data_IF_535100333289
#
_entry.id   IF_535100333289
#
_cell.length_a   1.000
_cell.length_b   1.000
_cell.length_c   1.000
_cell.angle_alpha   90.00
_cell.angle_beta   90.00
_cell.angle_gamma   90.00
#
_symmetry.space_group_name_H-M   'P 1'
#
loop_
_entity.id
_entity.type
_entity.pdbx_description
1 polymer ?
#
# COMPACT_ATOMS: atom_id res chain seq x y z
N UNK A 1 -11.14 15.26 9.12
CA UNK A 1 -11.15 13.54 8.95
C UNK A 1 -9.88 13.21 9.00
N UNK A 2 -9.03 13.25 9.94
CA UNK A 2 -7.43 12.77 10.33
C UNK A 2 -7.14 11.91 10.81
N UNK A 3 -7.12 10.54 10.85
CA UNK A 3 -6.64 9.36 11.47
C UNK A 3 -5.73 10.00 13.06
N UNK A 4 -4.32 10.24 12.30
CA UNK A 4 -3.67 11.83 13.07
C UNK A 4 -3.70 12.65 12.16
N UNK A 5 -3.42 14.28 12.72
CA UNK A 5 -3.39 15.06 11.95
C UNK A 5 -1.83 15.06 12.08
N UNK A 6 -0.87 14.68 10.85
CA UNK A 6 0.32 14.85 10.99
C UNK A 6 0.41 16.62 11.36
N UNK A 7 0.61 17.26 12.52
CA UNK A 7 1.31 18.22 12.72
C UNK A 7 2.76 17.99 12.17
N UNK A 8 2.66 18.47 10.78
CA UNK A 8 4.17 18.98 10.42
C UNK A 8 5.00 20.00 11.15
N UNK A 9 5.15 20.09 12.15
CA UNK A 9 6.32 20.58 12.75
C UNK A 9 7.29 19.59 13.24
N UNK A 10 8.34 19.72 12.94
CA UNK A 10 9.83 19.10 13.59
C UNK A 10 9.78 18.80 15.00
N UNK A 11 10.86 18.20 15.83
CA UNK A 11 11.33 17.99 16.68
C UNK A 11 10.39 17.76 18.16
N UNK A 12 10.26 15.98 18.27
CA UNK A 12 10.41 15.49 19.09
C UNK A 12 9.72 14.26 19.28
N UNK A 13 10.40 13.20 18.24
CA UNK A 13 9.97 11.25 18.90
C UNK A 13 9.84 11.26 20.17
N UNK A 14 8.81 11.60 20.65
CA UNK A 14 7.88 10.93 22.08
C UNK A 14 7.92 9.50 21.82
N UNK A 15 8.79 8.83 23.07
CA UNK A 15 8.52 7.50 23.20
C UNK A 15 7.20 7.24 23.58
N UNK A 16 6.91 6.25 22.63
CA UNK A 16 5.24 6.34 22.37
C UNK A 16 5.16 4.75 22.97
N UNK A 17 3.97 4.63 23.70
CA UNK A 17 3.87 3.85 24.75
C UNK A 17 3.86 2.32 23.52
N UNK A 18 4.66 1.21 23.34
CA UNK A 18 4.62 0.01 22.32
C UNK A 18 4.06 -0.89 22.21
N UNK A 19 2.72 -0.53 21.00
CA UNK A 19 1.38 -1.49 21.30
C UNK A 19 2.15 -3.08 21.07
N UNK A 20 2.17 -4.01 21.91
CA UNK A 20 2.36 -5.43 21.97
C UNK A 20 1.54 -6.10 21.65
N UNK A 21 1.48 -6.30 20.12
CA UNK A 21 0.71 -7.50 19.43
C UNK A 21 1.27 -8.78 19.83
N UNK A 22 0.75 -9.41 21.21
CA UNK A 22 0.71 -10.67 21.82
C UNK A 22 0.42 -12.03 21.11
N UNK A 23 2.06 -11.90 20.46
CA UNK A 23 2.46 -13.21 19.84
C UNK A 23 2.61 -14.28 20.54
N UNK A 24 2.18 -16.05 19.61
CA UNK A 24 2.88 -16.98 20.84
C UNK A 24 4.48 -16.80 21.05
N UNK A 25 4.98 -17.20 22.39
CA UNK A 25 6.26 -17.08 22.78
C UNK A 25 7.43 -17.64 22.22
N UNK A 26 7.20 -18.61 21.17
CA UNK A 26 7.84 -19.05 20.49
C UNK A 26 8.35 -18.61 19.03
N UNK A 27 7.83 -17.43 18.26
CA UNK A 27 8.27 -16.55 17.59
C UNK A 27 9.10 -16.06 17.86
N UNK A 28 10.35 -15.50 17.37
CA UNK A 28 10.89 -14.12 17.41
C UNK A 28 10.40 -13.19 16.26
N UNK A 29 10.82 -12.11 15.98
CA UNK A 29 10.36 -11.93 15.36
C UNK A 29 9.27 -10.39 15.51
N UNK A 30 9.27 -9.79 14.72
CA UNK A 30 8.39 -8.14 14.46
C UNK A 30 6.82 -8.34 14.03
N UNK A 31 6.02 -7.84 14.37
CA UNK A 31 4.63 -7.85 13.78
C UNK A 31 4.38 -6.31 13.17
N UNK A 32 4.20 -5.63 13.65
CA UNK A 32 4.23 -3.75 13.30
C UNK A 32 5.53 -3.34 13.35
N UNK A 33 6.00 -3.43 14.42
CA UNK A 33 7.44 -2.87 14.87
C UNK A 33 8.57 -2.56 14.13
N UNK A 34 8.52 -2.48 12.51
CA UNK A 34 9.20 -2.28 11.61
C UNK A 34 9.27 -1.17 10.49
N UNK A 35 10.23 -0.42 10.20
CA UNK A 35 10.35 0.14 8.85
C UNK A 35 10.62 -0.06 7.69
N UNK A 36 10.12 0.35 6.46
CA UNK A 36 10.72 -0.03 5.52
C UNK A 36 11.00 1.42 4.48
N UNK A 37 12.01 1.22 4.15
CA UNK A 37 12.80 2.39 2.95
C UNK A 37 12.51 1.70 1.24
N UNK A 38 12.16 2.15 0.51
CA UNK A 38 12.54 1.79 -1.02
C UNK A 38 13.49 2.61 -1.38
N UNK A 39 14.44 1.99 -1.95
CA UNK A 39 15.12 2.57 -3.03
C UNK A 39 14.75 2.01 -3.91
N UNK A 40 14.27 2.64 -5.20
CA UNK A 40 14.05 1.99 -6.69
C UNK A 40 14.17 3.22 -7.90
N UNK A 41 14.90 2.60 -9.02
CA UNK A 41 14.87 3.11 -10.26
C UNK A 41 13.48 3.11 -11.14
N UNK A 42 12.14 2.09 -10.32
CA UNK A 42 10.97 1.89 -11.11
C UNK A 42 10.04 2.93 -10.72
N UNK A 43 9.18 3.36 -11.82
CA UNK A 43 8.30 4.29 -11.85
C UNK A 43 7.23 3.64 -11.37
N UNK A 44 6.57 3.72 -10.53
CA UNK A 44 4.88 3.41 -9.82
C UNK A 44 3.96 4.07 -9.89
N UNK A 45 2.91 3.89 -10.16
CA UNK A 45 1.86 4.55 -9.75
C UNK A 45 0.82 3.37 -8.59
N UNK A 46 0.16 4.15 -7.89
CA UNK A 46 -0.64 3.44 -6.83
C UNK A 46 -2.51 4.20 -7.47
N UNK A 47 -3.90 3.50 -8.04
CA UNK A 47 -5.11 4.48 -7.94
C UNK A 47 -6.08 3.49 -6.91
N UNK A 48 -6.32 4.71 -6.39
CA UNK A 48 -7.53 3.99 -5.42
C UNK A 48 -8.30 5.11 -5.08
N UNK A 49 -8.79 4.61 -3.19
CA UNK A 49 -9.91 6.01 -2.72
C UNK A 49 -8.83 6.57 -1.79
N UNK A 50 -9.63 6.87 -0.93
CA UNK A 50 -9.09 8.04 0.20
C UNK A 50 -8.08 6.83 1.24
N UNK A 51 -8.34 5.59 1.38
CA UNK A 51 -7.30 4.79 2.12
C UNK A 51 -6.06 4.62 1.06
N UNK A 52 -5.92 4.38 0.29
CA UNK A 52 -4.78 4.38 -0.89
C UNK A 52 -3.99 5.97 -0.61
N UNK A 53 -4.79 6.76 -0.51
CA UNK A 53 -4.23 8.13 -0.38
C UNK A 53 -3.66 8.04 0.96
N UNK A 54 -4.24 7.65 2.20
CA UNK A 54 -3.80 7.53 3.01
C UNK A 54 -2.23 6.95 3.21
N UNK A 55 -2.43 5.51 2.29
CA UNK A 55 -1.50 4.74 2.71
C UNK A 55 -0.30 5.23 1.76
N UNK A 56 -0.42 6.09 0.92
CA UNK A 56 0.45 6.41 -0.26
C UNK A 56 1.25 7.77 0.11
N UNK A 57 0.67 8.88 0.92
CA UNK A 57 1.32 9.86 1.87
C UNK A 57 2.53 8.73 2.71
N UNK A 58 2.23 8.13 3.10
CA UNK A 58 3.28 7.66 4.36
C UNK A 58 4.29 6.23 3.22
N UNK A 59 3.61 6.32 1.77
CA UNK A 59 4.56 5.67 0.75
C UNK A 59 5.56 6.50 0.35
N UNK A 60 5.03 7.89 0.30
CA UNK A 60 5.50 8.95 -0.41
C UNK A 60 7.14 9.29 0.61
N UNK A 61 7.24 9.22 2.07
CA UNK A 61 7.90 9.34 3.10
C UNK A 61 9.13 8.24 2.90
N UNK A 62 8.60 6.63 2.22
CA UNK A 62 9.18 5.36 2.87
C UNK A 62 9.71 5.44 1.31
N UNK A 63 9.49 6.48 -0.17
CA UNK A 63 10.70 6.45 -1.19
C UNK A 63 11.57 7.44 -0.95
N UNK A 64 11.46 8.54 -0.73
CA UNK A 64 12.49 9.46 0.06
C UNK A 64 11.74 10.93 0.07
N UNK A 65 10.24 11.41 -0.48
CA UNK A 65 9.70 12.66 -0.56
C UNK A 65 9.82 13.35 0.37
N UNK A 66 10.15 13.39 1.36
CA UNK A 66 10.22 14.16 2.10
C UNK A 66 11.51 14.58 2.63
N UNK A 67 12.52 13.95 2.71
CA UNK A 67 14.04 13.96 2.34
C UNK A 67 14.81 14.60 1.54
N UNK A 68 13.83 13.94 0.28
CA UNK A 68 14.46 14.85 -1.17
C UNK A 68 13.48 15.65 -1.29
N UNK A 69 12.66 16.32 -0.46
CA UNK A 69 11.15 17.22 -1.35
C UNK A 69 11.42 17.35 -2.57
N UNK A 70 10.67 15.77 -3.22
CA UNK A 70 11.09 15.83 -4.53
C UNK A 70 9.49 15.28 -4.58
N UNK A 71 8.16 15.59 -3.33
CA UNK A 71 6.45 15.67 -3.48
C UNK A 71 6.47 16.87 -4.31
N UNK A 72 5.46 16.45 -5.34
CA UNK A 72 4.46 17.51 -5.97
C UNK A 72 3.02 17.10 -5.71
N UNK A 73 1.85 18.02 -5.90
CA UNK A 73 0.51 17.80 -6.07
C UNK A 73 0.34 18.09 -7.33
N UNK A 74 0.15 17.28 -8.13
CA UNK A 74 -0.46 17.67 -9.38
C UNK A 74 -1.76 18.15 -9.97
N UNK A 75 -2.95 17.90 -8.83
CA UNK A 75 -4.10 18.55 -8.48
C UNK A 75 -4.75 18.11 -6.85
N UNK A 76 -5.76 18.61 -6.94
CA UNK A 76 -6.42 18.50 -5.73
C UNK A 76 -7.50 18.06 -6.07
N UNK A 77 -8.36 16.71 -5.46
CA UNK A 77 -9.09 16.41 -5.47
C UNK A 77 -10.96 17.23 -4.93
N UNK A 78 -10.34 17.97 -4.05
CA UNK A 78 -10.57 19.15 -3.48
C UNK A 78 -10.17 19.59 -2.49
N UNK A 79 -10.47 21.14 -2.48
CA UNK A 79 -9.83 21.98 -1.42
C UNK A 79 -8.83 21.42 -0.39
N UNK A 80 -7.85 21.54 0.00
CA UNK A 80 -6.50 20.86 0.67
C UNK A 80 -6.87 19.38 0.83
N UNK A 81 -7.17 18.57 -0.20
CA UNK A 81 -6.94 17.30 -0.18
C UNK A 81 -6.24 16.58 -1.73
N UNK A 82 -5.70 15.74 -1.26
CA UNK A 82 -4.67 15.43 -2.78
C UNK A 82 -5.32 14.57 -3.83
N UNK A 83 -5.39 14.59 -4.54
CA UNK A 83 -5.87 13.80 -5.95
C UNK A 83 -5.08 12.95 -6.79
N UNK A 84 -3.93 13.94 -7.31
CA UNK A 84 -2.92 13.05 -8.00
C UNK A 84 -1.42 13.66 -7.03
N UNK A 85 -0.52 12.79 -6.53
CA UNK A 85 1.10 13.32 -6.10
C UNK A 85 1.53 12.38 -6.61
N UNK A 86 3.16 12.79 -6.81
CA UNK A 86 4.38 12.09 -7.04
C UNK A 86 5.42 12.57 -6.35
N UNK A 87 5.99 11.84 -6.45
CA UNK A 87 7.83 11.92 -5.72
C UNK A 87 8.55 11.40 -7.01
N UNK A 88 9.51 12.43 -7.29
CA UNK A 88 9.91 12.31 -7.84
C UNK A 88 11.71 13.25 -7.86
N UNK A 89 12.64 13.07 -7.77
CA UNK A 89 13.52 11.21 -7.45
C UNK A 89 12.96 10.57 -5.60
N UNK A 90 12.85 9.48 -6.33
CA UNK A 90 12.33 8.68 -5.28
C UNK A 90 14.34 8.12 -5.11
N UNK A 91 14.86 7.56 -4.15
CA UNK A 91 15.70 7.34 -3.55
C UNK A 91 16.70 6.60 -4.26
N UNK A 92 16.15 5.68 -5.63
CA UNK A 92 16.63 5.05 -6.65
C UNK A 92 16.32 5.84 -8.05
N UNK A 93 16.17 7.14 -8.18
CA UNK A 93 16.12 7.85 -9.13
C UNK A 93 14.65 7.35 -9.87
N UNK A 94 13.96 6.81 -9.88
CA UNK A 94 12.51 5.88 -9.98
C UNK A 94 11.77 7.10 -9.59
N UNK A 95 10.37 6.99 -9.92
CA UNK A 95 9.42 7.95 -9.39
C UNK A 95 7.79 6.77 -8.52
N UNK A 96 7.41 7.51 -7.76
CA UNK A 96 6.26 7.02 -7.16
C UNK A 96 4.91 7.87 -7.57
N UNK A 97 4.08 7.42 -7.81
CA UNK A 97 2.74 8.51 -8.18
C UNK A 97 1.43 7.48 -7.18
N UNK A 98 0.58 8.84 -6.86
CA UNK A 98 -0.88 8.13 -6.53
C UNK A 98 -2.14 9.09 -6.99
N UNK A 99 -2.55 8.35 -7.44
CA UNK A 99 -4.19 8.89 -7.95
C UNK A 99 -5.26 8.46 -7.54
N UNK A 100 -6.36 9.53 -6.46
CA UNK A 100 -7.61 9.29 -6.07
C UNK A 100 -8.54 9.07 -7.03
N UNK A 101 -8.97 7.94 -6.85
CA UNK A 101 -9.89 7.72 -7.81
C UNK A 101 -11.72 6.70 -7.03
N UNK A 102 -12.92 6.85 -6.61
CA UNK A 102 -13.67 6.25 -6.77
C UNK A 102 -14.40 4.97 -7.27
N UNK A 103 -13.71 4.74 -8.21
CA UNK A 103 -14.26 3.61 -9.04
C UNK A 103 -12.94 2.74 -9.85
N UNK A 104 -13.29 1.51 -10.23
CA UNK A 104 -12.73 1.39 -11.60
C UNK A 104 -12.77 2.09 -12.77
N UNK A 105 -10.85 1.79 -13.16
CA UNK A 105 -10.33 2.31 -14.95
C UNK A 105 -11.01 1.77 -15.88
N UNK A 106 -11.91 2.21 -16.15
CA UNK A 106 -13.00 2.06 -16.82
C UNK A 106 -13.27 3.12 -18.39
N UNK A 107 -13.48 2.75 -20.00
CA UNK A 107 -13.55 3.38 -20.68
C UNK A 107 -15.29 4.50 -20.71
N UNK A 108 -16.04 3.75 -20.12
CA UNK A 108 -16.92 4.03 -19.63
C UNK A 108 -17.47 5.28 -19.19
N UNK A 109 -16.00 5.77 -18.32
CA UNK A 109 -16.06 6.56 -16.71
C UNK A 109 -15.09 7.91 -17.72
N UNK A 110 -14.88 7.50 -18.39
CA UNK A 110 -13.81 8.72 -19.53
C UNK A 110 -14.43 9.79 -19.24
N UNK A 111 -13.65 11.00 -18.73
CA UNK A 111 -14.18 12.57 -19.30
C UNK A 111 -14.97 12.63 -17.40
N UNK A 112 -15.39 11.88 -16.80
CA UNK A 112 -16.12 11.83 -15.46
C UNK A 112 -14.73 12.36 -14.26
N UNK A 113 -15.62 12.84 -13.52
CA UNK A 113 -14.63 13.43 -12.54
C UNK A 113 -13.82 12.23 -11.78
N UNK A 114 -12.70 12.57 -11.59
CA UNK A 114 -11.86 10.81 -10.41
C UNK A 114 -12.47 10.89 -9.13
N UNK A 115 -12.77 12.01 -8.27
CA UNK A 115 -13.29 12.16 -7.06
C UNK A 115 -14.74 12.61 -6.75
N UNK A 116 -15.51 12.19 -5.86
CA UNK A 116 -16.32 12.70 -5.28
C UNK A 116 -18.01 12.21 -6.08
N UNK A 117 -17.71 11.18 -7.10
CA UNK A 117 -18.54 10.18 -7.81
C UNK A 117 -18.74 8.60 -7.35
N UNK A 118 -19.53 8.22 -7.07
CA UNK A 118 -20.10 6.84 -7.31
C UNK A 118 -19.19 6.37 -8.58
N UNK A 119 -18.64 5.09 -8.44
CA UNK A 119 -17.95 4.71 -9.50
C UNK A 119 -16.63 5.43 -10.05
N UNK A 120 -16.97 6.94 -9.55
CA UNK A 120 -15.34 7.88 -10.28
C UNK A 120 -15.67 7.70 -11.58
N UNK A 121 -14.32 8.15 -12.07
CA UNK A 121 -13.76 8.88 -13.65
C UNK A 121 -12.80 9.00 -14.17
N UNK A 122 -11.97 9.28 -15.07
CA UNK A 122 -10.70 9.59 -15.40
C UNK A 122 -11.00 10.51 -16.59
N UNK A 123 -9.62 11.45 -16.72
CA UNK A 123 -9.27 12.03 -17.66
C UNK A 123 -8.53 12.02 -18.22
N UNK A 124 -7.81 11.95 -19.67
CA UNK A 124 -6.73 12.34 -20.30
C UNK A 124 -5.91 13.12 -19.45
N UNK A 125 -6.34 14.63 -19.63
CA UNK A 125 -5.47 15.37 -19.12
C UNK A 125 -5.17 15.27 -17.46
N UNK A 126 -5.60 14.21 -17.02
CA UNK A 126 -4.97 13.82 -15.41
C UNK A 126 -3.52 13.19 -15.70
N UNK A 127 -4.17 11.64 -16.62
CA UNK A 127 -3.05 10.84 -17.40
C UNK A 127 -1.55 11.66 -17.95
N UNK A 128 -2.04 12.81 -18.29
CA UNK A 128 -0.80 13.35 -19.26
C UNK A 128 -0.24 14.58 -18.08
N UNK A 129 -0.77 14.98 -16.75
CA UNK A 129 -0.08 15.27 -16.20
C UNK A 129 1.19 14.39 -14.85
N UNK A 130 0.35 13.25 -14.96
CA UNK A 130 1.54 12.63 -14.91
C UNK A 130 3.01 12.11 -15.44
N UNK A 131 2.24 11.98 -17.04
CA UNK A 131 3.50 11.00 -17.94
C UNK A 131 4.25 12.61 -18.00
N UNK A 132 3.53 13.81 -18.08
CA UNK A 132 4.61 14.73 -18.74
C UNK A 132 4.89 15.53 -17.72
N UNK A 133 4.95 15.00 -16.10
CA UNK A 133 5.28 15.82 -15.12
C UNK A 133 7.15 15.43 -15.34
N UNK A 134 7.70 16.81 -14.85
CA UNK A 134 9.43 17.03 -15.14
C UNK A 134 10.27 17.26 -13.97
N UNK A 135 11.14 16.36 -13.99
CA UNK A 135 11.93 17.03 -12.55
C UNK A 135 11.89 18.16 -12.24
N UNK A 136 10.91 18.97 -11.75
CA UNK A 136 11.42 20.66 -11.31
C UNK A 136 12.82 20.44 -10.44
N UNK A 137 13.37 21.27 -11.38
CA UNK A 137 15.17 20.99 -11.09
C UNK A 137 15.56 21.69 -9.75
N UNK A 138 15.17 21.23 -8.46
CA UNK A 138 15.37 21.15 -6.96
C UNK A 138 17.00 21.29 -7.54
N UNK A 139 17.80 22.09 -6.71
CA UNK A 139 19.02 21.91 -6.46
C UNK A 139 19.21 20.13 -5.83
N UNK A 140 19.41 19.02 -6.69
CA UNK A 140 20.19 18.33 -6.22
C UNK A 140 21.46 18.33 -5.25
N UNK A 141 20.79 18.80 -4.44
CA UNK A 141 21.78 18.70 -2.97
C UNK A 141 22.49 17.50 -3.52
N UNK A 142 23.93 17.96 -4.59
CA UNK A 142 24.85 16.58 -4.42
C UNK A 142 24.60 15.72 -3.61
N UNK A 143 24.99 14.59 -3.24
CA UNK A 143 25.23 13.99 -1.97
C UNK A 143 26.76 13.98 -1.76
N UNK A 144 27.49 15.57 -1.49
CA UNK A 144 28.11 15.98 -1.04
C UNK A 144 28.19 15.16 0.75
N UNK A 145 28.52 14.44 1.15
CA UNK A 145 28.57 14.31 2.74
C UNK A 145 27.55 13.03 3.56
N UNK A 146 26.16 12.34 2.78
CA UNK A 146 26.05 11.45 3.62
C UNK A 146 26.40 10.38 3.69
N UNK A 147 27.67 9.69 2.92
CA UNK A 147 28.14 8.98 3.07
C UNK A 147 29.19 8.88 4.61
N UNK A 148 29.33 10.08 4.98
CA UNK A 148 30.06 9.66 6.49
C UNK A 148 29.25 9.73 8.35
N UNK A 149 28.05 9.21 7.72
CA UNK A 149 27.30 8.75 9.18
C UNK A 149 27.50 7.40 9.70
N UNK A 150 27.79 6.44 8.65
CA UNK A 150 28.39 4.88 9.14
C UNK A 150 29.37 4.82 9.78
N UNK A 151 29.51 4.42 10.79
CA UNK A 151 30.92 4.59 11.89
C UNK A 151 31.54 3.92 11.30
N UNK A 152 32.45 4.13 10.50
CA UNK A 152 33.38 3.83 10.31
C UNK A 152 34.44 3.68 11.63
N UNK A 153 35.36 2.24 11.01
CA UNK A 153 36.49 2.03 12.01
C UNK A 153 37.81 2.37 11.80
N UNK A 154 38.32 3.16 13.04
CA UNK A 154 39.13 4.42 13.20
C UNK A 154 40.34 3.87 12.97
N UNK A 155 40.74 3.41 11.76
CA UNK A 155 41.87 3.01 11.24
C UNK A 155 42.50 3.17 9.73
N UNK A 156 42.23 3.97 8.95
CA UNK A 156 42.61 4.81 7.74
C UNK A 156 42.26 5.62 7.66
N UNK A 157 43.58 6.69 7.17
CA UNK A 157 44.00 7.74 7.10
C UNK A 157 43.67 7.91 5.68
N UNK A 158 42.75 8.56 4.49
CA UNK A 158 42.36 8.70 3.34
C UNK A 158 43.09 10.17 3.18
N UNK A 159 44.05 9.87 1.71
CA UNK A 159 44.43 11.19 1.29
C UNK A 159 43.60 12.18 0.36
N UNK A 160 43.56 13.21 0.28
CA UNK A 160 42.74 14.30 -0.02
C UNK A 160 42.52 13.54 -1.85
N UNK A 161 41.64 13.46 -2.28
CA UNK A 161 41.18 13.97 -3.49
C UNK A 161 41.01 15.06 -4.39
N UNK A 162 41.67 16.04 -5.06
CA UNK A 162 41.41 17.18 -5.93
C UNK A 162 39.93 17.03 -6.66
N UNK A 163 39.22 17.47 -6.10
CA UNK A 163 37.89 18.12 -6.87
C UNK A 163 37.39 18.83 -7.73
N UNK A 164 38.11 18.79 -8.69
CA UNK A 164 38.17 20.40 -9.68
C UNK A 164 37.84 19.78 -11.18
N UNK A 165 36.34 18.76 -11.00
CA UNK A 165 36.66 18.25 -12.74
C UNK A 165 34.76 17.91 -12.44
N UNK A 166 33.79 18.40 -11.88
CA UNK A 166 32.49 18.25 -11.92
C UNK A 166 32.02 18.82 -13.45
N UNK A 167 31.93 18.40 -14.69
CA UNK A 167 31.10 18.94 -15.63
C UNK A 167 29.90 18.81 -15.16
N UNK A 168 29.15 20.15 -15.36
CA UNK A 168 27.74 19.76 -15.09
C UNK A 168 26.99 19.67 -16.31
N UNK A 169 26.98 18.70 -16.32
CA UNK A 169 25.93 17.54 -17.46
C UNK A 169 24.81 18.34 -17.57
N UNK A 170 24.26 18.29 -18.98
CA UNK A 170 22.70 19.21 -19.28
C UNK A 170 21.57 18.78 -18.59
N UNK A 171 20.98 19.06 -17.73
CA UNK A 171 20.00 18.81 -16.92
C UNK A 171 18.85 18.45 -18.27
N UNK A 172 18.62 17.34 -18.79
CA UNK A 172 17.83 17.12 -20.47
C UNK A 172 16.38 17.28 -19.25
N UNK A 173 15.32 17.87 -19.64
CA UNK A 173 14.05 17.92 -18.85
C UNK A 173 13.74 16.16 -19.15
N UNK A 174 13.75 15.40 -18.21
CA UNK A 174 13.37 14.05 -18.52
C UNK A 174 11.70 14.16 -18.05
N UNK A 175 11.40 13.76 -18.65
CA UNK A 175 9.93 13.36 -18.19
C UNK A 175 9.32 12.05 -17.48
N UNK A 176 8.39 11.85 -16.83
CA UNK A 176 7.87 10.70 -16.27
C UNK A 176 7.86 9.61 -17.56
N UNK A 177 6.94 9.66 -18.85
CA UNK A 177 6.70 8.84 -20.11
C UNK A 177 5.65 7.52 -19.62
N UNK A 178 6.45 7.38 -18.70
CA UNK A 178 5.83 5.74 -18.49
C UNK A 178 5.37 5.61 -16.80
N UNK A 179 5.01 4.40 -16.27
CA UNK A 179 5.02 3.92 -15.54
C UNK A 179 5.19 2.20 -15.29
N UNK A 180 6.38 1.66 -14.96
CA UNK A 180 6.45 0.34 -14.90
C UNK A 180 5.68 -0.55 -14.47
N UNK A 181 4.89 -0.36 -13.32
CA UNK A 181 4.19 -0.24 -12.00
C UNK A 181 3.07 0.11 -12.20
N UNK A 182 1.52 -0.07 -12.28
CA UNK A 182 0.60 -0.04 -11.70
C UNK A 182 -0.03 -0.62 -10.43
N UNK A 183 -0.40 -0.45 -9.39
CA UNK A 183 -1.13 -0.69 -7.76
C UNK A 183 -2.59 -0.39 -8.21
N UNK A 184 -3.51 -1.26 -8.79
CA UNK A 184 -5.16 -1.14 -8.34
C UNK A 184 -5.78 -1.41 -7.40
N UNK A 185 -6.09 -0.86 -6.58
CA UNK A 185 -7.05 -0.96 -5.36
C UNK A 185 -8.46 -0.84 -5.89
N UNK A 186 -9.46 -1.92 -5.33
CA UNK A 186 -11.05 -1.76 -5.36
C UNK A 186 -11.34 -1.34 -4.15
N UNK A 187 -12.05 -0.29 -5.27
CA UNK A 187 -12.92 0.91 -4.11
C UNK A 187 -14.41 0.60 -3.42
N UNK A 188 -13.97 -0.99 -2.67
CA UNK A 188 -15.36 -1.60 -1.91
C UNK A 188 -15.94 -0.35 -1.12
N UNK A 189 -17.26 0.01 -0.68
CA UNK A 189 -17.87 0.94 0.05
C UNK A 189 -18.15 2.38 -1.01
N UNK A 190 -17.39 2.81 -2.09
CA UNK A 190 -17.51 3.53 -3.55
C UNK A 190 -18.46 3.00 -4.56
N UNK A 191 -18.33 1.72 -4.70
CA UNK A 191 -18.80 0.92 -6.15
C UNK A 191 -19.40 -0.32 -4.86
N UNK A 192 -20.92 -0.31 -5.36
CA UNK A 192 -21.20 -2.08 -4.94
C UNK A 192 -20.60 -3.58 -5.39
N UNK A 193 -20.80 -4.64 -5.27
CA UNK A 193 -20.00 -5.47 -5.42
C UNK A 193 -20.62 -6.11 -6.72
N UNK A 194 -21.51 -6.11 -7.13
CA UNK A 194 -22.15 -6.39 -8.18
C UNK A 194 -21.92 -5.87 -9.45
N UNK A 195 -21.36 -4.29 -9.07
CA UNK A 195 -20.50 -3.69 -9.92
C UNK A 195 -19.07 -3.40 -10.42
N UNK A 196 -18.31 -5.01 -9.34
CA UNK A 196 -17.12 -4.98 -10.03
C UNK A 196 -16.86 -6.40 -10.49
N UNK A 197 -17.15 -6.59 -11.76
CA UNK A 197 -17.15 -7.57 -12.61
C UNK A 197 -15.27 -8.06 -13.24
N UNK A 198 -15.92 -9.27 -12.91
CA UNK A 198 -14.03 -9.89 -13.88
C UNK A 198 -13.96 -9.10 -15.10
N UNK A 199 -15.22 -8.46 -16.24
CA UNK A 199 -14.81 -7.95 -16.96
C UNK A 199 -14.22 -6.35 -16.77
N UNK A 200 -15.10 -6.11 -15.97
CA UNK A 200 -14.20 -4.43 -15.50
C UNK A 200 -13.07 -4.21 -14.34
N UNK A 201 -12.71 -5.70 -13.52
CA UNK A 201 -11.36 -5.83 -13.14
C UNK A 201 -10.46 -5.88 -14.41
N UNK A 202 -10.98 -6.65 -15.45
CA UNK A 202 -9.49 -7.06 -17.04
C UNK A 202 -9.65 -5.41 -17.43
N UNK A 203 -10.88 -5.14 -17.22
CA UNK A 203 -10.63 -3.52 -18.30
C UNK A 203 -9.86 -2.87 -17.64
N UNK A 204 -9.91 -2.54 -16.43
CA UNK A 204 -9.16 -1.63 -15.66
C UNK A 204 -7.78 -2.01 -15.97
N UNK A 205 -7.51 -3.57 -15.49
CA UNK A 205 -5.71 -3.60 -15.63
C UNK A 205 -5.53 -3.51 -17.52
N UNK A 206 -5.91 -3.58 -18.21
CA UNK A 206 -6.21 -3.14 -19.40
C UNK A 206 -5.65 -1.65 -19.86
N UNK A 207 -6.23 -0.82 -19.22
CA UNK A 207 -6.31 0.60 -18.92
C UNK A 207 -5.37 1.26 -18.69
N UNK A 208 -5.16 0.60 -17.47
CA UNK A 208 -3.60 0.51 -16.64
C UNK A 208 -2.27 0.67 -17.54
N UNK A 209 -2.45 -0.77 -18.08
CA UNK A 209 -1.16 -0.66 -19.13
C UNK A 209 -1.29 0.39 -20.56
N UNK A 210 -2.64 0.67 -21.03
CA UNK A 210 -2.80 1.39 -22.20
C UNK A 210 -2.48 3.08 -22.06
N UNK A 211 -2.69 3.65 -20.50
CA UNK A 211 -2.59 4.81 -20.43
C UNK A 211 -1.48 5.29 -19.75
N UNK A 212 -1.11 4.38 -19.14
CA UNK A 212 0.56 4.33 -17.99
C UNK A 212 1.48 3.87 -19.05
N UNK A 213 1.61 2.86 -20.08
CA UNK A 213 2.39 2.33 -20.36
C UNK A 213 2.78 1.12 -19.78
N UNK A 214 1.62 0.48 -18.41
CA UNK A 214 2.38 -0.27 -17.55
C UNK A 214 2.57 -1.43 -17.48
N UNK A 215 4.25 -1.98 -17.43
CA UNK A 215 4.05 -3.42 -17.70
C UNK A 215 3.98 -4.38 -16.71
N UNK A 216 3.48 -4.41 -16.05
CA UNK A 216 3.03 -5.27 -14.14
C UNK A 216 1.74 -4.26 -13.50
N UNK A 217 0.70 -4.88 -13.37
CA UNK A 217 -0.31 -4.73 -12.90
C UNK A 217 -0.10 -5.33 -11.29
N UNK A 218 -0.81 -4.49 -10.50
CA UNK A 218 -0.64 -5.61 -9.05
C UNK A 218 -2.27 -5.26 -8.38
N UNK A 219 -2.65 -6.11 -8.59
CA UNK A 219 -4.51 -5.86 -8.22
C UNK A 219 -4.17 -5.89 -6.39
N UNK A 220 -4.92 -5.38 -5.73
CA UNK A 220 -5.39 -5.66 -4.02
C UNK A 220 -6.21 -6.21 -4.06
N UNK A 221 -6.57 -7.14 -3.14
CA UNK A 221 -7.71 -8.18 -2.12
C UNK A 221 -8.84 -6.49 -1.43
N UNK A 222 -10.06 -7.08 -1.35
CA UNK A 222 -10.88 -5.91 -1.29
C UNK A 222 -10.56 -6.48 0.61
N UNK A 223 -10.15 -6.03 1.51
CA UNK A 223 -10.59 -6.45 3.17
C UNK A 223 -11.87 -6.27 3.56
N UNK A 224 -12.05 -6.34 5.31
CA UNK A 224 -13.57 -6.50 5.44
C UNK A 224 -13.13 -4.77 6.21
N UNK A 225 -13.87 -4.21 6.13
CA UNK A 225 -14.72 -3.40 6.25
C UNK A 225 -16.39 -2.56 6.92
N UNK A 226 -16.57 -1.88 7.45
CA UNK A 226 -17.91 -1.42 7.88
C UNK A 226 -18.47 -1.21 7.04
N UNK A 227 -18.22 -0.97 5.73
CA UNK A 227 -18.87 -1.39 4.37
C UNK A 227 -19.72 -2.93 4.59
N UNK A 228 -18.76 -3.86 4.59
CA UNK A 228 -19.54 -5.20 4.75
C UNK A 228 -20.65 -5.12 6.32
N UNK A 229 -22.13 -5.07 5.99
CA UNK A 229 -22.90 -5.47 6.83
C UNK A 229 -23.51 -6.42 6.91
N UNK A 230 -23.14 -7.63 6.28
CA UNK A 230 -24.03 -8.86 6.61
C UNK A 230 -22.88 -9.96 6.27
N UNK A 231 -22.97 -11.06 6.79
CA UNK A 231 -22.25 -12.36 5.69
C UNK A 231 -22.54 -12.53 4.82
N UNK A 232 -23.96 -12.00 4.00
CA UNK A 232 -23.82 -12.24 2.61
C UNK A 232 -22.84 -11.49 1.77
N UNK A 233 -22.56 -10.10 2.31
CA UNK A 233 -21.98 -8.98 1.67
C UNK A 233 -20.68 -9.62 1.71
N UNK A 234 -19.90 -10.14 3.20
CA UNK A 234 -18.75 -10.50 3.05
C UNK A 234 -18.46 -11.56 2.06
N UNK A 235 -19.61 -12.46 1.68
CA UNK A 235 -19.27 -13.49 0.56
C UNK A 235 -19.53 -12.93 -0.67
N UNK A 236 -19.94 -11.94 -0.90
CA UNK A 236 -19.68 -10.87 -1.91
C UNK A 236 -18.36 -10.35 -2.33
N UNK A 237 -17.49 -10.14 -1.17
CA UNK A 237 -16.66 -9.65 -1.61
C UNK A 237 -15.51 -10.61 -1.49
N UNK A 238 -15.29 -11.66 -0.96
CA UNK A 238 -14.61 -13.09 -1.02
C UNK A 238 -14.66 -13.38 -2.66
N UNK A 239 -15.60 -13.29 -2.96
CA UNK A 239 -15.74 -13.51 -4.99
C UNK A 239 -15.60 -12.67 -5.79
N UNK A 240 -15.70 -11.43 -5.00
CA UNK A 240 -14.45 -10.26 -6.39
C UNK A 240 -12.94 -10.61 -5.53
N UNK A 241 -12.40 -11.07 -4.32
CA UNK A 241 -11.20 -11.57 -4.29
C UNK A 241 -10.56 -12.92 -4.89
N UNK A 242 -11.78 -14.10 -5.28
CA UNK A 242 -11.13 -14.87 -5.88
C UNK A 242 -11.40 -14.53 -7.39
N UNK A 243 -11.84 -13.38 -7.60
CA UNK A 243 -12.27 -12.94 -9.52
C UNK A 243 -10.64 -12.08 -9.25
N UNK A 244 -10.25 -11.35 -8.57
CA UNK A 244 -8.97 -11.08 -8.56
C UNK A 244 -7.92 -12.05 -8.70
N UNK A 245 -7.95 -12.77 -7.85
CA UNK A 245 -6.79 -14.09 -8.24
C UNK A 245 -6.78 -14.78 -9.11
N UNK A 246 -7.90 -14.74 -9.80
CA UNK A 246 -8.19 -15.63 -11.04
C UNK A 246 -7.59 -14.61 -12.16
N UNK A 247 -8.21 -12.98 -12.50
CA UNK A 247 -7.51 -12.77 -13.37
C UNK A 247 -6.19 -12.61 -13.22
N UNK A 248 -5.81 -12.50 -11.92
CA UNK A 248 -4.10 -12.38 -11.48
C UNK A 248 -3.17 -13.07 -12.40
N UNK A 249 -3.76 -14.40 -12.15
CA UNK A 249 -3.37 -16.08 -12.49
C UNK A 249 -3.42 -16.56 -14.37
N UNK A 250 -4.86 -16.03 -14.64
CA UNK A 250 -5.33 -16.54 -16.04
C UNK A 250 -4.78 -15.35 -17.13
N UNK A 251 -4.78 -14.31 -16.65
CA UNK A 251 -4.31 -12.79 -17.51
C UNK A 251 -2.42 -13.45 -18.18
N UNK A 252 -2.70 -14.71 -18.68
CA UNK A 252 -1.94 -14.18 -20.41
C UNK A 252 -2.06 -13.25 -20.65
N UNK A 253 -0.56 -12.46 -21.28
CA UNK A 253 -0.77 -11.23 -21.78
C UNK A 253 -1.61 -10.56 -22.20
N UNK A 254 -2.80 -9.94 -21.52
CA UNK A 254 -4.04 -9.77 -21.51
C UNK A 254 -4.55 -9.40 -23.21
N UNK A 255 -3.40 -8.98 -23.89
CA UNK A 255 -3.03 -8.92 -25.33
C UNK A 255 -1.92 -8.84 -25.55
N UNK A 256 -1.68 -9.03 -27.05
CA UNK A 256 -0.21 -9.12 -27.38
C UNK A 256 0.26 -7.66 -27.80
N UNK A 257 -0.89 -7.03 -27.89
CA UNK A 257 -0.48 -5.22 -28.55
C UNK A 257 0.13 -4.51 -27.42
N UNK A 258 -0.41 -4.97 -26.14
CA UNK A 258 -0.08 -3.67 -24.87
C UNK A 258 1.50 -4.15 -24.31
N UNK A 259 1.95 -3.40 -23.48
CA UNK A 259 3.13 -3.65 -22.33
C UNK A 259 2.97 -4.33 -21.52
N UNK A 260 1.85 -4.98 -21.39
CA UNK A 260 1.77 -5.76 -20.10
C UNK A 260 2.03 -7.01 -20.32
N UNK A 261 2.93 -7.28 -19.37
CA UNK A 261 3.49 -8.72 -18.85
C UNK A 261 3.36 -9.71 -17.66
N UNK A 262 3.12 -8.15 -16.90
CA UNK A 262 2.40 -9.31 -15.52
C UNK A 262 1.61 -8.68 -14.65
N UNK A 263 0.35 -9.96 -14.05
CA UNK A 263 -0.49 -9.43 -12.72
C UNK A 263 -0.33 -9.85 -12.19
N UNK A 264 -0.16 -9.20 -10.73
CA UNK A 264 0.18 -9.71 -9.23
C UNK A 264 -0.83 -9.50 -8.56
N UNK A 265 -1.10 -9.99 -7.37
CA UNK A 265 -2.04 -9.79 -6.43
C UNK A 265 -1.06 -9.44 -5.20
N UNK A 266 -1.80 -8.38 -4.34
CA UNK A 266 -1.14 -8.18 -3.36
C UNK A 266 -2.61 -8.35 -2.29
N UNK A 267 -2.35 -9.35 -0.87
CA UNK A 267 -3.09 -9.87 0.08
C UNK A 267 -3.30 -8.73 0.91
N UNK A 268 -4.18 -7.42 0.50
CA UNK A 268 -4.34 -6.62 1.50
C UNK A 268 -5.23 -6.70 2.11
N UNK A 269 -6.55 -7.47 1.56
CA UNK A 269 -7.57 -7.67 2.05
C UNK A 269 -7.15 -9.05 3.64
N UNK A 270 -6.37 -10.16 3.16
CA UNK A 270 -6.18 -11.02 4.01
C UNK A 270 -5.26 -10.79 5.46
N UNK A 271 -4.28 -9.08 5.09
CA UNK A 271 -3.66 -8.90 6.11
C UNK A 271 -4.61 -8.03 6.95
N UNK A 272 -5.67 -7.69 6.48
CA UNK A 272 -6.43 -6.33 7.37
C UNK A 272 -7.29 -7.15 7.93
N UNK A 273 -7.69 -8.45 7.28
CA UNK A 273 -8.13 -9.70 8.18
C UNK A 273 -7.70 -10.54 9.28
N UNK A 274 -6.48 -10.54 8.85
CA UNK A 274 -5.50 -11.33 10.37
C UNK A 274 -5.28 -10.33 11.34
N UNK A 275 -5.19 -9.31 11.08
CA UNK A 275 -5.19 -8.10 12.07
C UNK A 275 -6.09 -8.29 12.98
N UNK A 276 -7.56 -7.99 12.55
CA UNK A 276 -8.64 -7.81 12.88
C UNK A 276 -8.99 -9.36 14.01
N UNK A 277 -8.77 -10.31 12.89
CA UNK A 277 -8.70 -11.44 13.81
C UNK A 277 -7.59 -11.57 15.45
N UNK A 278 -6.88 -11.24 14.71
CA UNK A 278 -5.57 -11.45 16.21
C UNK A 278 -6.74 -10.47 17.53
N UNK A 279 -7.06 -9.09 17.26
CA UNK A 279 -7.23 -8.26 17.94
C UNK A 279 -9.08 -8.59 18.77
N UNK A 280 -9.39 -9.38 17.77
CA UNK A 280 -10.97 -10.18 18.29
C UNK A 280 -9.71 -11.47 19.31
N UNK A 281 -8.97 -11.83 18.92
CA UNK A 281 -9.02 -13.31 19.93
C UNK A 281 -8.17 -12.55 21.41
N UNK A 282 -7.84 -11.42 21.06
CA UNK A 282 -7.03 -10.74 22.44
C UNK A 282 -8.35 -10.16 23.09
N UNK A 283 -9.29 -9.52 22.48
CA UNK A 283 -10.23 -9.20 23.15
C UNK A 283 -11.30 -10.45 23.92
N UNK A 284 -11.22 -11.59 23.85
CA UNK A 284 -11.22 -12.61 24.44
C UNK A 284 -12.86 -13.45 23.44
N UNK A 285 -12.74 -13.02 22.48
CA UNK A 285 -13.41 -13.73 21.77
C UNK A 285 -13.19 -15.29 21.10
N UNK A 286 -14.09 -16.00 21.06
CA UNK A 286 -13.72 -17.41 20.84
C UNK A 286 -12.93 -18.35 19.10
N UNK A 287 -11.85 -16.92 18.90
CA UNK A 287 -11.31 -17.38 17.52
C UNK A 287 -10.12 -18.46 17.65
N UNK A 288 -10.36 -19.40 16.82
CA UNK A 288 -8.59 -19.41 16.14
C UNK A 288 -7.33 -18.61 15.76
N UNK A 289 -6.71 -19.35 15.93
CA UNK A 289 -5.24 -18.32 15.29
C UNK A 289 -4.92 -17.93 13.99
N UNK A 290 -5.04 -16.41 13.45
CA UNK A 290 -5.21 -16.25 12.35
C UNK A 290 -4.20 -17.07 11.09
N UNK A 291 -2.95 -17.22 12.06
CA UNK A 291 -1.92 -17.95 11.00
C UNK A 291 -2.67 -19.64 11.08
N UNK A 292 -3.49 -19.94 11.31
CA UNK A 292 -3.61 -21.39 11.72
C UNK A 292 -5.00 -21.46 11.20
N UNK A 293 -5.39 -20.28 10.37
CA UNK A 293 -7.31 -20.05 10.13
C UNK A 293 -6.75 -20.30 8.27
N UNK A 294 -7.66 -21.63 8.25
CA UNK A 294 -8.26 -21.48 6.70
C UNK A 294 -9.14 -20.69 6.29
N UNK A 295 -9.21 -20.02 5.20
CA UNK A 295 -10.04 -18.60 4.74
C UNK A 295 -11.37 -19.23 4.91
N UNK A 296 -11.83 -21.03 5.20
CA UNK A 296 -13.32 -21.27 5.57
C UNK A 296 -13.67 -21.18 7.11
N UNK A 297 -12.38 -21.20 7.87
CA UNK A 297 -12.33 -20.46 9.07
C UNK A 297 -12.67 -19.43 9.32
N UNK A 298 -12.26 -18.28 8.47
CA UNK A 298 -12.94 -16.90 8.61
C UNK A 298 -14.41 -16.99 8.07
N UNK A 299 -14.99 -17.89 7.48
CA UNK A 299 -16.55 -17.72 6.82
C UNK A 299 -17.40 -18.27 8.34
N UNK A 300 -17.02 -19.17 8.90
CA UNK A 300 -17.18 -19.93 9.74
C UNK A 300 -17.36 -19.30 11.36
N UNK A 301 -16.38 -18.87 11.68
CA UNK A 301 -16.12 -17.69 13.08
C UNK A 301 -15.78 -16.42 12.77
N UNK A 302 -15.80 -15.94 12.42
CA UNK A 302 -15.75 -14.36 11.62
C UNK A 302 -17.39 -14.03 11.87
N UNK A 303 -18.60 -14.78 11.72
CA UNK A 303 -19.82 -13.90 11.34
C UNK A 303 -19.98 -13.48 13.62
N UNK A 304 -19.22 -14.17 14.62
CA UNK A 304 -19.37 -14.02 15.78
C UNK A 304 -18.65 -12.93 15.69
N UNK A 305 -17.79 -12.17 15.13
CA UNK A 305 -17.19 -11.06 16.07
C UNK A 305 -16.87 -9.67 14.89
N UNK A 306 -16.93 -10.45 13.85
CA UNK A 306 -16.59 -8.91 12.75
C UNK A 306 -18.32 -8.50 12.55
N UNK A 307 -19.34 -8.51 12.72
CA UNK A 307 -20.96 -8.17 13.08
C UNK A 307 -21.00 -7.63 14.49
N UNK A 308 -19.97 -7.84 15.72
CA UNK A 308 -20.28 -7.24 16.88
C UNK A 308 -19.75 -6.10 16.50
N UNK A 309 -20.63 -4.99 16.64
CA UNK A 309 -20.41 -3.61 16.14
C UNK A 309 -21.08 -2.30 17.51
N UNK A 310 -20.10 -0.97 17.16
CA UNK A 310 -20.57 -0.10 18.20
C UNK A 310 -21.92 -0.05 17.94
N UNK A 311 -22.69 0.85 18.77
CA UNK A 311 -24.04 1.56 18.64
C UNK A 311 -23.89 3.01 18.52
N UNK A 312 -22.84 3.81 17.84
CA UNK A 312 -22.45 4.88 17.81
C UNK A 312 -23.25 5.94 16.88
N UNK A 313 -24.46 5.46 16.55
CA UNK A 313 -25.65 5.88 16.23
C UNK A 313 -25.16 6.55 14.23
N UNK A 314 -23.66 6.10 13.93
CA UNK A 314 -23.54 6.08 12.54
C UNK A 314 -23.96 5.29 11.21
N UNK A 315 -24.22 5.87 10.51
CA UNK A 315 -24.69 5.01 9.46
C UNK A 315 -23.95 3.69 9.13
N UNK A 316 -22.28 3.62 9.41
CA UNK A 316 -21.51 3.08 9.10
C UNK A 316 -20.99 2.02 10.07
N UNK A 317 -21.35 1.68 11.50
CA UNK A 317 -20.54 1.49 13.11
C UNK A 317 -19.40 0.64 12.52
N UNK A 318 -17.79 0.90 12.89
CA UNK A 318 -16.91 -0.01 12.66
C UNK A 318 -17.57 -1.73 13.55
N UNK A 319 -16.39 -2.39 13.58
CA UNK A 319 -16.55 -4.14 14.23
C UNK A 319 -15.25 -3.62 15.61
N UNK A 320 -15.98 -3.91 16.81
CA UNK A 320 -15.61 -3.84 18.10
C UNK A 320 -14.36 -3.96 18.07
N UNK A 321 -13.62 -5.72 17.39
CA UNK A 321 -12.35 -6.15 17.43
C UNK A 321 -11.78 -5.38 16.19
N UNK A 322 -12.21 -4.89 15.56
CA UNK A 322 -11.62 -3.51 14.77
C UNK A 322 -11.20 -2.58 14.72
N UNK A 323 -11.61 -1.61 16.13
CA UNK A 323 -11.47 -0.49 16.65
C UNK A 323 -11.64 -0.11 18.03
N UNK A 324 -11.39 -1.03 18.77
CA UNK A 324 -11.64 -1.40 20.42
C UNK A 324 -10.11 -2.17 20.47
N UNK A 325 -9.62 -1.56 21.76
CA UNK A 325 -8.29 -2.04 22.57
C UNK A 325 -9.07 -2.87 23.79
N UNK A 326 -10.25 -2.83 24.12
CA UNK A 326 -10.45 -3.08 25.34
C UNK A 326 -12.30 -3.68 25.27
N UNK A 327 -12.94 -4.53 25.90
CA UNK A 327 -13.64 -4.70 26.11
C UNK A 327 -15.04 -3.40 27.33
N UNK A 328 -13.84 -3.47 28.38
CA UNK A 328 -14.01 -3.13 29.65
C UNK A 328 -15.17 -1.75 29.37
N UNK A 329 -14.26 -0.88 28.58
CA UNK A 329 -14.82 -0.03 27.66
C UNK A 329 -15.75 0.73 27.43
N UNK A 330 -16.23 -0.48 26.68
CA UNK A 330 -17.12 -0.63 25.73
C UNK A 330 -18.75 0.10 26.85
N UNK A 331 -19.25 0.29 28.14
CA UNK A 331 -20.19 0.80 28.57
C UNK A 331 -21.11 0.03 28.39
N UNK A 332 -22.24 0.94 29.03
CA UNK A 332 -23.83 -0.13 28.59
C UNK A 332 -23.86 0.07 27.64
N UNK A 333 -23.88 1.36 26.97
CA UNK A 333 -24.69 1.37 24.99
C UNK A 333 -23.57 1.15 24.39
N UNK A 334 -22.49 0.90 24.70
CA UNK A 334 -21.41 -0.03 23.57
C UNK A 334 -21.14 0.93 22.49
N UNK A 335 -21.88 2.28 22.75
CA UNK A 335 -21.63 3.68 21.45
C UNK A 335 -20.02 3.97 21.30
N UNK A 336 -19.52 3.37 22.80
CA UNK A 336 -17.74 4.17 22.72
C UNK A 336 -16.57 2.95 23.20
N UNK A 337 -15.45 2.85 23.30
CA UNK A 337 -14.23 2.00 24.04
C UNK A 337 -13.29 2.90 23.17
N UNK A 338 -12.36 2.13 24.11
CA UNK A 338 -11.10 2.79 23.95
C UNK A 338 -10.38 1.90 22.67
N UNK A 339 -9.73 3.41 22.04
CA UNK A 339 -9.70 2.55 20.52
C UNK A 339 -8.07 1.90 20.46
N UNK A 340 -8.17 1.41 19.90
CA UNK A 340 -6.65 0.66 19.35
C UNK A 340 -5.96 1.46 18.57
N UNK A 341 -4.65 1.53 18.37
CA UNK A 341 -3.77 2.39 17.65
C UNK A 341 -3.56 2.27 15.95
N UNK A 342 -4.32 1.00 15.56
CA UNK A 342 -4.78 0.80 14.31
C UNK A 342 -5.72 1.54 13.71
N UNK A 343 -7.17 1.40 14.00
CA UNK A 343 -8.47 1.53 13.49
C UNK A 343 -9.23 2.49 13.95
N UNK A 344 -9.21 3.74 13.51
CA UNK A 344 -10.05 5.04 14.06
C UNK A 344 -11.66 5.14 14.27
N UNK A 345 -12.05 4.48 12.64
CA UNK A 345 -13.02 4.76 12.17
C UNK A 345 -13.90 3.24 11.76
N UNK A 346 -12.81 2.01 11.22
CA UNK A 346 -13.11 0.66 11.04
C UNK A 346 -13.14 0.55 9.28
N UNK A 347 -12.37 1.50 8.76
CA UNK A 347 -12.41 1.68 7.20
C UNK A 347 -11.11 2.58 6.77
N UNK A 348 -10.15 3.20 7.77
CA UNK A 348 -9.10 4.08 7.64
C UNK A 348 -8.16 3.66 8.29
N UNK A 349 -6.85 3.65 8.18
CA UNK A 349 -5.73 2.90 8.92
C UNK A 349 -5.13 4.42 9.39
N UNK A 350 -4.35 3.82 10.86
CA UNK A 350 -2.66 4.86 10.92
C UNK A 350 -1.69 4.35 9.88
N UNK A 351 -1.88 4.61 9.06
CA UNK A 351 -0.19 4.43 8.11
C UNK A 351 0.79 4.50 8.68
N UNK A 352 1.39 5.07 9.84
CA UNK A 352 2.29 5.33 10.50
C UNK A 352 2.55 3.68 11.49
N UNK A 353 2.00 2.70 11.20
CA UNK A 353 1.82 0.85 11.92
C UNK A 353 1.84 0.10 10.62
N UNK A 354 0.72 0.58 9.71
CA UNK A 354 0.70 -0.22 8.72
C UNK A 354 1.23 0.09 7.26
N UNK A 355 1.64 1.02 6.72
CA UNK A 355 2.34 1.44 5.65
C UNK A 355 3.73 0.30 5.59
N UNK A 356 4.49 0.34 6.83
CA UNK A 356 5.78 -0.69 6.43
C UNK A 356 5.91 -1.72 6.14
N UNK A 357 4.57 -2.59 6.40
CA UNK A 357 4.20 -3.94 5.58
C UNK A 357 3.85 -4.17 4.48
N UNK A 358 3.34 -2.45 4.39
CA UNK A 358 2.10 -2.45 2.80
C UNK A 358 3.46 -2.39 1.66
N UNK A 359 4.15 -1.64 2.18
CA UNK A 359 5.73 -0.95 1.15
C UNK A 359 6.34 -2.50 0.65
N UNK A 360 6.68 -2.98 2.12
CA UNK A 360 7.82 -4.07 2.37
C UNK A 360 6.88 -5.13 1.04
N UNK A 361 5.80 -5.32 1.46
CA UNK A 361 4.87 -6.32 0.56
C UNK A 361 4.94 -5.54 -1.41
N UNK A 362 4.92 -4.73 -1.18
CA UNK A 362 5.01 -4.33 -3.00
C UNK A 362 6.25 -3.88 -3.28
N UNK A 363 7.63 -3.93 -2.37
CA UNK A 363 8.51 -3.88 -2.79
C UNK A 363 9.03 -5.21 -3.33
N UNK A 364 8.36 -6.22 -2.37
CA UNK A 364 9.46 -7.37 -2.94
C UNK A 364 8.08 -8.40 -4.01
N UNK A 365 7.11 -7.59 -4.04
CA UNK A 365 6.15 -7.98 -5.59
C UNK A 365 7.37 -7.25 -6.59
N UNK A 366 7.58 -6.07 -7.06
CA UNK A 366 8.50 -5.59 -7.91
C UNK A 366 9.17 -6.38 -7.73
N UNK A 367 10.50 -6.79 -6.54
CA UNK A 367 11.24 -7.47 -6.80
C UNK A 367 11.25 -8.69 -7.42
N UNK A 368 9.95 -9.66 -7.29
CA UNK A 368 9.88 -10.98 -8.06
C UNK A 368 9.65 -10.74 -9.23
N UNK A 369 9.34 -9.55 -10.14
CA UNK A 369 9.21 -9.24 -11.30
C UNK A 369 10.98 -8.50 -12.33
N UNK A 370 11.47 -7.38 -11.41
CA UNK A 370 12.63 -6.77 -12.18
C UNK A 370 13.98 -7.14 -11.05
N UNK A 371 13.86 -8.27 -10.20
CA UNK A 371 15.43 -8.44 -9.68
C UNK A 371 15.31 -9.96 -10.05
N UNK A 372 16.57 -9.90 -10.82
CA UNK A 372 17.25 -11.04 -11.82
C UNK A 372 18.07 -11.13 -12.98
N UNK A 373 18.56 -11.79 -13.28
CA UNK A 373 19.40 -12.13 -14.66
C UNK A 373 18.37 -12.47 -15.72
N UNK A 374 17.51 -13.11 -15.52
CA UNK A 374 16.11 -13.71 -16.53
C UNK A 374 14.95 -13.81 -16.34
N UNK A 375 13.45 -13.87 -17.11
CA UNK A 375 12.26 -13.99 -17.15
C UNK A 375 12.19 -15.31 -16.37
N UNK A 376 11.58 -14.80 -15.09
CA UNK A 376 11.02 -15.67 -14.26
C UNK A 376 10.11 -16.75 -14.81
N UNK A 377 9.93 -17.86 -15.07
CA UNK A 377 8.84 -19.21 -15.11
C UNK A 377 7.52 -18.31 -14.55
N UNK A 378 6.33 -18.12 -15.32
CA UNK A 378 5.06 -18.45 -14.65
C UNK A 378 4.91 -18.80 -13.00
N UNK A 379 5.42 -20.04 -13.38
CA UNK A 379 5.27 -20.58 -11.82
C UNK A 379 6.27 -19.77 -10.63
N UNK A 380 7.49 -20.00 -11.13
CA UNK A 380 8.87 -18.97 -10.08
C UNK A 380 8.35 -18.02 -9.81
N UNK A 381 7.41 -17.31 -10.43
CA UNK A 381 6.47 -15.56 -10.34
C UNK A 381 5.25 -16.30 -9.32
N UNK A 382 4.69 -17.11 -9.15
CA UNK A 382 4.02 -17.29 -8.59
C UNK A 382 4.09 -17.87 -7.03
N UNK A 383 5.35 -18.56 -7.15
CA UNK A 383 6.11 -18.69 -5.66
C UNK A 383 6.08 -17.59 -5.13
N UNK A 384 7.15 -16.97 -5.82
CA UNK A 384 7.92 -15.42 -5.60
C UNK A 384 6.26 -14.50 -4.59
N UNK A 385 5.86 -14.46 -5.55
CA UNK A 385 3.80 -13.76 -4.79
C UNK A 385 3.54 -13.71 -3.86
N UNK A 386 3.74 -15.39 -3.38
CA UNK A 386 2.68 -16.22 -2.67
C UNK A 386 3.65 -15.89 -0.78
N UNK A 387 4.97 -16.15 -1.55
CA UNK A 387 5.72 -15.55 -0.34
C UNK A 387 6.26 -14.38 0.18
N UNK A 388 5.73 -13.04 -1.00
CA UNK A 388 5.57 -12.18 -0.48
C UNK A 388 4.43 -11.76 0.42
N UNK A 389 3.60 -12.50 -0.06
CA UNK A 389 2.06 -11.98 0.62
C UNK A 389 1.91 -12.60 1.95
N UNK A 390 2.61 -13.98 2.05
CA UNK A 390 2.64 -15.09 3.52
C UNK A 390 3.79 -13.59 4.00
N UNK A 391 4.66 -13.25 3.76
CA UNK A 391 5.48 -12.69 4.80
C UNK A 391 5.37 -11.35 5.36
N UNK A 392 4.53 -10.59 4.41
CA UNK A 392 4.32 -8.85 4.68
C UNK A 392 2.74 -8.90 4.57
N UNK A 393 2.06 -9.44 3.99
CA UNK A 393 0.40 -9.41 3.57
C UNK A 393 -0.71 -10.09 4.95
N UNK A 394 0.08 -10.76 6.08
CA UNK A 394 0.03 -11.34 7.23
C UNK A 394 0.49 -10.70 8.22
N UNK A 395 0.02 -11.53 9.89
CA UNK A 395 0.52 -10.80 11.11
C UNK A 395 1.55 -12.22 11.07
N UNK A 396 2.51 -12.60 10.17
CA UNK A 396 3.18 -13.49 10.68
C UNK A 396 4.58 -12.47 11.14
N UNK A 397 5.28 -12.96 12.09
CA UNK A 397 6.44 -11.99 12.61
C UNK A 397 7.45 -11.77 11.40
N UNK A 398 8.10 -10.82 11.26
CA UNK A 398 9.23 -10.69 10.50
C UNK A 398 10.59 -10.87 10.82
N UNK A 399 11.00 -12.17 10.69
CA UNK A 399 12.71 -12.30 11.10
C UNK A 399 13.43 -10.86 11.25
N UNK A 400 13.82 -11.09 12.77
CA UNK A 400 14.91 -10.07 12.93
C UNK A 400 16.03 -9.42 11.46
N UNK A 401 16.72 -11.15 11.16
CA UNK A 401 17.19 -10.90 10.29
C UNK A 401 16.79 -10.13 9.12
N UNK A 402 15.80 -9.59 8.71
CA UNK A 402 15.35 -9.07 7.58
C UNK A 402 14.74 -7.51 8.17
N UNK A 403 15.39 -7.05 9.23
CA UNK A 403 14.74 -5.83 10.15
C UNK A 403 16.44 -4.94 10.55
N UNK A 404 17.49 -6.00 10.91
CA UNK A 404 18.03 -5.18 11.57
C UNK A 404 19.97 -5.53 10.89
N UNK A 405 19.47 -5.66 9.87
CA UNK A 405 20.53 -5.96 8.49
C UNK A 405 20.73 -4.93 7.38
N UNK A 406 21.82 -4.10 7.00
CA UNK A 406 21.51 -3.67 4.82
C UNK A 406 20.58 -4.60 4.60
N UNK A 407 19.56 -4.81 5.16
CA UNK A 407 18.72 -5.92 3.63
C UNK A 407 18.22 -5.39 3.09
N UNK A 408 18.49 -5.39 1.97
CA UNK A 408 17.95 -4.73 0.61
C UNK A 408 16.54 -5.97 -0.14
N UNK A 409 15.59 -5.41 0.31
CA UNK A 409 14.31 -6.31 0.01
C UNK A 409 14.19 -6.44 -1.81
N UNK A 410 14.97 -5.48 -2.07
CA UNK A 410 14.77 -5.07 -3.78
C UNK A 410 15.59 -3.97 -4.03
N UNK A 411 16.61 -3.85 -4.68
CA UNK A 411 17.54 -3.44 -5.29
C UNK A 411 17.17 -3.29 -6.58
N UNK A 412 16.71 -1.76 -7.14
CA UNK A 412 15.92 -1.78 -8.50
C UNK A 412 17.40 -0.76 -9.44
N UNK A 413 18.54 -1.12 -9.86
CA UNK A 413 19.69 0.10 -10.10
C UNK A 413 19.10 0.08 -11.97
#
# INVERSE_FOLDING_TARGET
MACCILLSHSNHFATSSVTTIHLPKNRAGRVLDFTTTISTSLKFLSIGDSVTIQLSESLDEIVGGDELKSRSILWEAWNGHDGGTIVWPTYGGGAAATWRMTGLLSRKREGKPPANSPGGGWNTNFTKQFLNHTMVGSEVLEPQEQQQLMPINPQQEHQPINSSDYSKTPRNNATVGHFDVVVLRVMHGWMQTYEITPQRLLEAVRLASELFGAETVILQTIPFTNNVKTPKDMNEVNKVNDEIRKIAHECAPCNSTLPLKNVLVQEYGQYYNHIIWSNARYLGYGTSHPLDTDPRIFESEGPSFLYDRLNDGKKWPPSIPMVCSDLDSLGKNRDKCNRNYLFRDGMHVCPETITSRYAASLACLMGCVYNGDNERSKVGLRSCERECNQLFMSVVPVEDSWVDGDFTLASFV
#
